data_IF_429148648538
#
_entry.id   IF_429148648538
#
_cell.length_a   1.000
_cell.length_b   1.000
_cell.length_c   1.000
_cell.angle_alpha   90.00
_cell.angle_beta   90.00
_cell.angle_gamma   90.00
#
_symmetry.space_group_name_H-M   'P 1'
#
loop_
_entity.id
_entity.type
_entity.pdbx_description
1 polymer ?
#
# COMPACT_ATOMS: atom_id res chain seq x y z
N UNK A 1 44.20 20.95 -31.13
CA UNK A 1 43.11 21.84 -30.87
C UNK A 1 42.07 20.46 -31.01
N UNK A 2 42.08 19.43 -30.44
CA UNK A 2 41.13 18.33 -30.85
C UNK A 2 40.39 17.72 -29.87
N UNK A 3 41.24 18.36 -28.66
CA UNK A 3 40.99 17.74 -26.97
C UNK A 3 39.57 18.80 -26.15
N UNK A 4 39.34 19.49 -27.19
CA UNK A 4 38.56 20.46 -26.43
C UNK A 4 37.32 20.03 -26.50
N UNK A 5 36.62 19.53 -27.55
CA UNK A 5 35.14 19.62 -27.93
C UNK A 5 34.73 18.34 -27.21
N UNK A 6 35.51 17.31 -27.18
CA UNK A 6 35.04 15.95 -26.05
C UNK A 6 34.90 16.12 -24.44
N UNK A 7 35.09 17.41 -23.80
CA UNK A 7 34.82 17.92 -22.44
C UNK A 7 33.65 18.47 -22.46
N UNK A 8 33.12 19.30 -23.68
CA UNK A 8 31.66 19.64 -23.38
C UNK A 8 30.89 18.91 -23.40
N UNK A 9 30.99 17.63 -24.50
CA UNK A 9 29.65 16.70 -24.52
C UNK A 9 29.44 15.66 -23.51
N UNK A 10 30.63 15.69 -22.29
CA UNK A 10 30.62 15.24 -21.08
C UNK A 10 29.60 16.44 -20.45
N UNK A 11 29.50 17.04 -20.13
CA UNK A 11 29.07 17.42 -19.19
C UNK A 11 27.55 17.94 -19.13
N UNK A 12 27.20 18.29 -20.68
CA UNK A 12 25.86 17.88 -21.00
C UNK A 12 25.17 16.85 -20.78
N UNK A 13 26.03 15.64 -20.80
CA UNK A 13 25.27 14.04 -20.21
C UNK A 13 24.81 14.16 -19.05
N UNK A 14 25.71 14.62 -18.13
CA UNK A 14 25.30 14.37 -16.60
C UNK A 14 24.31 15.68 -16.10
N UNK A 15 24.43 16.82 -16.84
CA UNK A 15 23.14 17.57 -16.84
C UNK A 15 21.76 17.64 -16.79
N UNK A 16 22.12 16.22 -17.97
CA UNK A 16 20.63 15.22 -18.47
C UNK A 16 20.18 14.89 -17.78
N UNK A 17 21.24 13.79 -16.88
CA UNK A 17 21.14 13.05 -15.48
C UNK A 17 20.23 13.53 -14.63
N UNK A 18 20.28 14.72 -13.82
CA UNK A 18 19.91 15.09 -12.46
C UNK A 18 18.18 15.22 -12.89
N UNK A 19 17.62 15.37 -14.19
CA UNK A 19 15.99 15.46 -13.80
C UNK A 19 14.83 14.26 -13.91
N UNK A 20 15.19 13.48 -12.65
CA UNK A 20 14.35 12.29 -12.16
C UNK A 20 13.91 12.53 -11.11
N UNK A 21 14.26 13.49 -10.34
CA UNK A 21 13.44 13.67 -8.59
C UNK A 21 12.59 14.79 -9.00
N UNK A 22 11.72 14.92 -10.21
CA UNK A 22 10.37 15.69 -9.67
C UNK A 22 9.78 15.28 -8.53
N UNK A 23 9.63 14.82 -7.61
CA UNK A 23 8.57 15.33 -6.55
C UNK A 23 7.57 15.21 -7.26
N UNK A 24 6.74 14.47 -7.48
CA UNK A 24 5.30 14.69 -8.18
C UNK A 24 4.30 15.25 -7.26
N UNK A 25 4.37 16.11 -7.97
CA UNK A 25 3.73 17.60 -7.29
C UNK A 25 2.39 16.93 -7.84
N UNK A 26 1.64 16.68 -6.94
CA UNK A 26 0.04 16.39 -7.45
C UNK A 26 -0.28 18.11 -7.94
N UNK A 27 -1.45 17.92 -8.81
CA UNK A 27 -1.47 19.29 -9.04
C UNK A 27 -2.19 20.22 -8.19
N UNK A 28 -2.40 21.43 -7.30
CA UNK A 28 -2.95 22.04 -6.97
C UNK A 28 -4.67 22.17 -7.01
N UNK A 29 -5.50 21.10 -7.26
CA UNK A 29 -6.57 20.73 -7.24
C UNK A 29 -6.51 20.77 -5.93
N UNK A 30 -8.03 21.37 -5.29
CA UNK A 30 -8.60 21.71 -4.21
C UNK A 30 -9.89 20.28 -3.84
N UNK A 31 -9.28 19.31 -4.48
CA UNK A 31 -9.79 17.87 -4.55
C UNK A 31 -8.87 17.15 -5.13
N UNK A 32 -8.96 16.58 -3.57
CA UNK A 32 -7.88 15.34 -3.76
C UNK A 32 -8.07 14.27 -3.02
N UNK A 33 -9.60 13.75 -3.93
CA UNK A 33 -10.28 12.61 -3.91
C UNK A 33 -10.58 11.68 -5.59
N UNK A 34 -11.16 10.84 -5.12
CA UNK A 34 -10.95 9.54 -6.17
C UNK A 34 -11.68 8.38 -6.18
N UNK A 35 -11.62 7.22 -7.06
CA UNK A 35 -11.84 6.02 -7.08
C UNK A 35 -11.06 5.21 -7.83
N UNK A 36 -10.82 4.38 -7.27
CA UNK A 36 -10.63 2.69 -8.14
C UNK A 36 -10.95 1.91 -7.74
N UNK A 37 -11.42 0.56 -8.91
CA UNK A 37 -11.37 -0.71 -8.90
C UNK A 37 -10.00 -1.40 -8.12
N UNK A 38 -10.53 -2.28 -7.13
CA UNK A 38 -9.72 -3.42 -7.26
C UNK A 38 -10.40 -4.77 -7.85
N UNK A 39 -9.36 -5.40 -8.17
CA UNK A 39 -10.08 -7.52 -8.67
C UNK A 39 -8.46 -7.87 -8.33
N UNK A 40 -8.55 -8.90 -7.21
CA UNK A 40 -7.27 -9.43 -7.61
C UNK A 40 -7.63 -10.46 -6.06
N UNK A 41 -7.30 -11.92 -6.71
CA UNK A 41 -7.59 -13.11 -5.67
C UNK A 41 -9.21 -13.12 -5.52
N UNK A 42 -9.77 -12.96 -5.53
CA UNK A 42 -11.21 -13.68 -5.85
C UNK A 42 -11.82 -11.91 -5.05
N UNK A 43 -11.06 -11.11 -4.15
CA UNK A 43 -11.09 -9.97 -4.30
C UNK A 43 -11.72 -8.76 -4.96
N UNK A 44 -13.31 -8.40 -4.83
CA UNK A 44 -13.88 -7.40 -5.38
C UNK A 44 -14.10 -5.89 -5.19
N UNK A 45 -13.46 -4.99 -4.99
CA UNK A 45 -13.62 -3.68 -3.77
C UNK A 45 -13.62 -3.03 -5.22
N UNK A 46 -14.86 -1.52 -4.63
CA UNK A 46 -14.41 -0.06 -5.11
C UNK A 46 -13.78 0.37 -4.10
N UNK A 47 -12.80 1.19 -3.99
CA UNK A 47 -12.00 2.38 -3.04
C UNK A 47 -11.89 3.21 -3.15
N UNK A 48 -13.16 4.39 -2.72
CA UNK A 48 -12.89 5.74 -2.96
C UNK A 48 -11.90 5.98 -1.72
N UNK A 49 -11.17 7.31 -2.12
CA UNK A 49 -10.57 8.51 -1.22
C UNK A 49 -11.01 9.62 -1.36
N UNK A 50 -10.41 10.67 -0.25
CA UNK A 50 -10.37 11.88 -0.54
C UNK A 50 -9.69 12.43 0.62
N UNK A 51 -8.76 13.64 0.59
CA UNK A 51 -7.72 14.17 1.40
C UNK A 51 -8.41 15.43 1.86
N UNK A 52 -8.38 15.78 2.89
CA UNK A 52 -8.93 16.92 3.51
C UNK A 52 -7.34 17.86 4.05
N UNK A 53 -7.45 19.53 3.72
CA UNK A 53 -6.58 20.04 4.90
C UNK A 53 -7.68 20.56 6.02
N UNK A 54 -6.77 20.48 7.34
CA UNK A 54 -7.74 20.80 8.48
C UNK A 54 -7.78 21.89 8.75
N UNK A 55 -6.94 23.21 7.84
CA UNK A 55 -7.01 24.59 8.17
C UNK A 55 -7.82 25.29 7.74
N UNK A 56 -8.94 24.08 6.36
CA UNK A 56 -9.57 25.10 5.29
C UNK A 56 -10.93 24.70 6.65
N UNK A 57 -11.14 24.30 7.53
CA UNK A 57 -11.99 23.76 8.12
C UNK A 57 -13.42 23.05 7.55
N UNK A 58 -13.09 22.71 6.29
CA UNK A 58 -14.24 22.27 5.56
C UNK A 58 -14.15 20.61 5.49
N UNK A 59 -15.11 20.16 6.44
CA UNK A 59 -15.49 18.72 6.53
C UNK A 59 -16.56 18.29 6.05
N UNK A 60 -17.00 17.25 5.50
CA UNK A 60 -18.45 16.44 5.88
C UNK A 60 -18.95 16.79 7.03
N UNK A 61 -20.20 16.51 7.50
CA UNK A 61 -20.86 16.97 8.37
C UNK A 61 -20.63 15.49 9.32
N UNK A 62 -20.45 15.48 10.38
CA UNK A 62 -20.20 13.82 11.19
C UNK A 62 -19.13 13.64 11.15
N UNK A 63 -18.12 14.21 10.44
CA UNK A 63 -16.99 13.92 10.40
C UNK A 63 -16.31 14.04 11.13
N UNK A 64 -15.80 12.56 12.11
CA UNK A 64 -14.71 12.77 13.00
C UNK A 64 -12.86 12.59 13.13
N UNK A 65 -12.34 13.92 12.89
CA UNK A 65 -10.73 13.41 12.77
C UNK A 65 -10.32 12.80 13.95
N UNK A 66 -9.55 11.90 13.12
CA UNK A 66 -8.79 10.53 14.02
C UNK A 66 -7.48 11.32 14.79
N UNK A 67 -6.99 12.60 14.44
CA UNK A 67 -6.05 13.04 15.04
C UNK A 67 -5.41 14.68 15.30
N UNK A 68 -4.41 15.12 15.63
CA UNK A 68 -3.98 16.11 15.37
C UNK A 68 -3.10 16.91 13.27
N UNK A 69 -3.11 15.96 12.71
CA UNK A 69 -2.25 16.39 11.45
C UNK A 69 -2.87 17.68 10.88
N UNK A 70 -2.08 17.87 9.77
CA UNK A 70 -2.88 18.86 9.11
C UNK A 70 -3.51 18.12 7.55
N UNK A 71 -3.44 17.58 7.70
CA UNK A 71 -4.06 16.45 6.38
C UNK A 71 -4.98 15.29 6.93
N UNK A 72 -6.00 15.16 6.72
CA UNK A 72 -6.96 14.02 7.09
C UNK A 72 -6.81 13.01 5.74
N UNK A 73 -7.07 11.79 6.03
CA UNK A 73 -7.31 10.87 5.30
C UNK A 73 -8.14 9.96 4.88
N UNK A 74 -9.29 10.28 4.33
CA UNK A 74 -10.08 8.51 4.60
C UNK A 74 -10.38 8.13 3.39
N UNK A 75 -10.97 6.96 3.32
CA UNK A 75 -11.17 5.96 2.27
C UNK A 75 -12.10 5.09 2.93
N UNK A 76 -13.11 5.07 1.57
CA UNK A 76 -14.32 4.61 1.71
C UNK A 76 -13.95 2.99 0.70
N UNK A 77 -14.54 1.99 1.67
CA UNK A 77 -14.23 0.41 0.64
C UNK A 77 -15.56 -0.22 0.38
N UNK A 78 -15.99 -0.54 -0.46
CA UNK A 78 -17.20 -0.89 -0.73
C UNK A 78 -16.80 -2.25 -1.38
N UNK A 79 -17.09 -3.36 -0.97
CA UNK A 79 -17.01 -5.20 -1.20
C UNK A 79 -18.09 -4.97 -1.97
N UNK A 80 -17.32 -5.36 -3.67
CA UNK A 80 -18.77 -5.30 -4.93
C UNK A 80 -18.69 -6.99 -5.51
N UNK A 81 -18.01 -7.52 -4.64
CA UNK A 81 -17.59 -9.34 -4.66
C UNK A 81 -19.33 -9.36 -5.16
N UNK A 82 -19.71 -10.87 -5.57
CA UNK A 82 -20.71 -11.04 -6.26
C UNK A 82 -20.97 -12.59 -5.42
N UNK A 83 -20.19 -12.60 -4.72
CA UNK A 83 -20.83 -14.08 -3.62
C UNK A 83 -19.75 -13.58 -2.31
N UNK A 84 -20.50 -14.21 -1.27
CA UNK A 84 -20.23 -14.74 -0.57
C UNK A 84 -18.37 -15.20 0.17
N UNK A 85 -17.62 -15.44 -1.13
CA UNK A 85 -16.51 -15.98 -1.19
C UNK A 85 -15.69 -15.39 -0.84
N UNK A 86 -15.67 -13.82 -1.30
CA UNK A 86 -14.44 -13.05 -1.25
C UNK A 86 -14.59 -11.62 -0.20
N UNK A 87 -14.95 -12.03 1.12
CA UNK A 87 -14.61 -11.01 2.10
C UNK A 87 -13.75 -11.04 2.02
N UNK A 88 -13.28 -9.53 2.87
CA UNK A 88 -12.02 -8.49 3.23
C UNK A 88 -11.97 -8.55 4.13
N UNK A 89 -10.52 -9.40 4.57
CA UNK A 89 -10.23 -9.39 6.23
C UNK A 89 -9.51 -8.44 6.37
N UNK A 90 -8.78 -7.72 5.49
CA UNK A 90 -7.74 -6.35 6.05
C UNK A 90 -8.13 -5.67 4.66
N UNK A 91 -7.36 -4.09 5.25
CA UNK A 91 -7.12 -3.47 4.07
C UNK A 91 -5.57 -3.00 4.44
N UNK A 92 -4.74 -3.00 3.63
CA UNK A 92 -3.15 -2.84 3.70
C UNK A 92 -2.85 -1.12 2.62
N UNK A 93 -2.57 0.23 3.16
CA UNK A 93 -2.00 1.39 2.54
C UNK A 93 -0.71 1.40 2.62
N UNK A 94 -0.08 1.39 1.23
CA UNK A 94 1.51 1.23 1.37
C UNK A 94 1.53 2.58 0.60
N UNK A 95 2.98 2.88 0.69
CA UNK A 95 3.53 4.25 0.62
C UNK A 95 3.03 5.77 0.67
N UNK A 96 1.75 5.37 2.13
CA UNK A 96 1.82 6.51 3.23
C UNK A 96 2.91 6.37 4.23
N UNK A 97 3.31 7.82 4.70
CA UNK A 97 4.61 7.84 5.71
C UNK A 97 3.78 7.55 7.34
N UNK A 98 3.45 6.20 7.33
CA UNK A 98 3.10 5.93 8.58
C UNK A 98 3.43 6.44 9.63
N UNK A 99 5.27 6.93 10.19
CA UNK A 99 5.79 7.44 11.06
C UNK A 99 5.14 8.73 11.14
N UNK A 100 4.43 9.32 10.01
CA UNK A 100 3.94 10.99 10.21
C UNK A 100 2.62 11.04 9.82
N UNK A 101 1.83 9.50 10.67
CA UNK A 101 0.07 9.49 11.03
C UNK A 101 0.33 10.01 12.51
N UNK A 102 -0.28 11.08 12.74
CA UNK A 102 -0.93 11.27 14.34
C UNK A 102 -2.62 10.89 14.66
N UNK A 103 -2.53 9.84 14.37
CA UNK A 103 -3.84 9.47 14.63
C UNK A 103 -4.23 8.49 13.68
N UNK A 104 -4.48 6.95 13.55
CA UNK A 104 -5.35 5.80 12.85
C UNK A 104 -6.61 5.84 13.56
N UNK A 105 -7.50 5.77 13.05
CA UNK A 105 -8.95 5.05 13.10
C UNK A 105 -9.79 4.53 12.00
N UNK A 106 -11.12 4.51 12.32
CA UNK A 106 -12.69 4.38 11.33
C UNK A 106 -13.67 4.69 11.57
N UNK A 107 -14.43 4.85 10.88
CA UNK A 107 -15.66 5.40 11.30
C UNK A 107 -16.40 4.74 10.94
N UNK A 108 -17.95 4.29 12.01
CA UNK A 108 -19.20 3.59 11.14
C UNK A 108 -20.05 4.42 10.51
N UNK A 109 -20.54 3.94 8.81
CA UNK A 109 -21.22 4.14 7.99
C UNK A 109 -22.51 4.55 8.73
N UNK A 110 -22.41 4.26 10.25
CA UNK A 110 -24.13 4.17 10.78
C UNK A 110 -25.57 3.32 10.40
N UNK A 111 -24.86 2.73 9.32
CA UNK A 111 -26.05 1.17 8.95
C UNK A 111 -25.56 0.47 9.38
N UNK A 112 -24.55 -0.47 10.37
CA UNK A 112 -24.10 -1.48 10.52
C UNK A 112 -22.82 -1.85 9.44
N UNK A 113 -21.62 -1.67 10.13
CA UNK A 113 -20.38 -2.21 9.37
C UNK A 113 -19.77 -2.83 10.52
N UNK A 114 -18.30 -3.47 10.20
CA UNK A 114 -17.49 -3.98 10.58
C UNK A 114 -16.89 -2.93 11.05
N UNK A 115 -16.55 -2.67 12.28
CA UNK A 115 -15.10 -1.97 12.81
C UNK A 115 -14.00 -2.30 11.99
N UNK A 116 -13.00 -1.63 12.04
CA UNK A 116 -12.06 -1.72 11.52
C UNK A 116 -11.04 -1.65 12.91
N UNK A 117 -9.77 -2.48 12.74
CA UNK A 117 -8.92 -2.44 13.97
C UNK A 117 -7.09 -1.86 13.49
N UNK A 118 -6.74 -1.12 13.79
CA UNK A 118 -5.20 -0.95 13.69
C UNK A 118 -4.30 -0.70 14.59
N UNK A 119 -3.14 -1.38 14.02
CA UNK A 119 -1.88 -1.57 15.15
C UNK A 119 -1.33 -0.34 15.49
N UNK A 120 -1.69 0.92 15.06
CA UNK A 120 -0.99 2.30 15.59
C UNK A 120 0.31 2.47 15.06
N UNK A 121 0.86 1.85 13.88
CA UNK A 121 2.33 1.66 13.37
C UNK A 121 2.23 1.55 11.88
N UNK A 122 1.08 1.03 11.45
CA UNK A 122 1.03 0.64 9.80
C UNK A 122 -0.38 1.35 9.95
N UNK A 123 -0.74 1.47 8.05
CA UNK A 123 -1.76 1.57 8.06
C UNK A 123 -2.61 0.23 7.18
N UNK A 124 -2.54 -0.53 8.71
CA UNK A 124 -3.26 -2.01 8.20
C UNK A 124 -4.43 -1.92 9.36
N UNK A 125 -5.45 -1.92 8.44
CA UNK A 125 -6.76 -2.04 8.91
C UNK A 125 -7.45 -3.71 9.12
N UNK A 126 -7.67 -4.12 10.09
CA UNK A 126 -8.50 -5.77 10.22
C UNK A 126 -9.70 -5.51 10.58
N UNK A 127 -10.63 -6.19 9.74
CA UNK A 127 -12.12 -5.84 10.27
C UNK A 127 -12.50 -6.88 11.61
N UNK A 128 -12.85 -6.22 12.46
CA UNK A 128 -13.09 -6.75 13.73
C UNK A 128 -14.09 -7.46 13.60
N UNK A 129 -14.14 -8.83 14.37
CA UNK A 129 -15.57 -9.78 14.11
C UNK A 129 -15.74 -10.60 13.00
N UNK A 130 -14.52 -10.48 12.42
CA UNK A 130 -13.95 -10.91 11.12
C UNK A 130 -14.27 -10.61 9.64
N UNK A 131 -14.73 -10.88 8.80
CA UNK A 131 -14.83 -11.56 7.37
C UNK A 131 -15.66 -9.86 6.94
N UNK A 132 -15.48 -8.81 6.26
CA UNK A 132 -15.76 -7.80 5.51
C UNK A 132 -16.66 -8.56 4.11
N UNK A 133 -17.86 -8.67 4.73
CA UNK A 133 -18.60 -9.87 3.38
C UNK A 133 -19.16 -8.66 2.47
N UNK A 134 -19.15 -9.10 0.73
CA UNK A 134 -20.30 -7.79 0.12
C UNK A 134 -21.88 -7.70 0.68
N UNK A 135 -21.94 -5.96 0.73
CA UNK A 135 -22.97 -6.33 1.46
C UNK A 135 -23.21 -4.49 0.96
N UNK A 136 -24.82 -4.04 0.90
CA UNK A 136 -24.72 -2.67 1.00
C UNK A 136 -24.18 -1.66 1.53
N UNK A 137 -23.48 -1.84 2.59
CA UNK A 137 -22.56 -1.16 3.44
C UNK A 137 -21.27 -1.00 2.81
N UNK A 138 -20.57 0.00 3.69
CA UNK A 138 -18.99 0.31 3.30
C UNK A 138 -18.42 0.45 4.62
N UNK A 139 -17.11 0.29 4.52
CA UNK A 139 -15.96 0.66 5.46
C UNK A 139 -15.25 2.04 5.63
N UNK A 140 -15.71 3.28 6.29
CA UNK A 140 -14.79 4.33 6.33
C UNK A 140 -13.25 4.07 7.36
N UNK A 141 -12.26 4.15 6.49
CA UNK A 141 -10.69 4.38 7.26
C UNK A 141 -10.27 5.61 7.02
N UNK A 142 -9.73 6.08 7.98
CA UNK A 142 -9.05 7.49 8.00
C UNK A 142 -7.95 7.57 9.50
N UNK A 143 -7.06 8.50 8.90
CA UNK A 143 -5.97 8.48 9.16
C UNK A 143 -5.77 10.17 9.31
N UNK A 144 -4.91 10.95 10.30
CA UNK A 144 -4.23 12.16 9.99
C UNK A 144 -2.91 12.04 10.10
N UNK A 145 -2.48 13.39 8.88
CA UNK A 145 -0.90 13.42 8.77
C UNK A 145 -0.77 14.79 8.58
N UNK A 146 0.74 15.39 9.63
CA UNK A 146 1.10 16.31 8.76
C UNK A 146 2.08 16.88 7.54
N UNK A 147 2.16 15.50 6.54
CA UNK A 147 2.68 15.06 5.79
C UNK A 147 1.70 15.56 4.08
N UNK A 148 1.78 16.07 3.55
CA UNK A 148 0.79 16.19 2.47
C UNK A 148 0.82 14.98 1.73
N UNK A 149 -0.49 14.67 0.88
CA UNK A 149 -0.80 14.23 -0.01
C UNK A 149 0.43 13.22 -1.16
N UNK A 150 0.93 11.78 -0.74
CA UNK A 150 1.98 11.20 -1.75
C UNK A 150 0.73 10.01 -2.26
N UNK A 151 1.04 10.03 -3.74
CA UNK A 151 1.35 8.81 -4.37
C UNK A 151 1.47 7.22 -3.69
N UNK A 152 0.63 6.99 -2.84
CA UNK A 152 0.52 5.54 -2.33
C UNK A 152 -0.41 4.21 -3.64
N UNK A 153 0.07 2.89 -2.83
CA UNK A 153 -0.92 2.33 -3.34
C UNK A 153 -1.57 1.08 -2.59
N UNK A 154 -2.60 0.21 -2.47
CA UNK A 154 -3.05 -0.56 -1.62
C UNK A 154 -3.78 -2.11 -1.81
N UNK A 155 -3.59 -2.57 -1.23
CA UNK A 155 -4.14 -4.56 -1.01
C UNK A 155 -5.47 -4.78 0.10
N UNK A 156 -5.74 -5.61 -0.45
CA UNK A 156 -6.70 -6.43 0.13
C UNK A 156 -6.34 -7.43 0.29
N UNK A 157 -6.93 -8.17 1.32
CA UNK A 157 -6.40 -9.53 1.81
C UNK A 157 -7.83 -10.09 2.39
N UNK A 158 -8.25 -11.77 2.20
CA UNK A 158 -8.87 -12.36 2.86
C UNK A 158 -8.35 -13.38 4.28
N UNK A 159 -7.18 -13.16 4.08
CA UNK A 159 -6.69 -14.02 5.08
C UNK A 159 -6.68 -13.01 6.37
N UNK A 160 -7.28 -13.67 7.58
CA UNK A 160 -7.13 -13.41 8.85
C UNK A 160 -6.11 -13.61 9.45
N UNK A 161 -5.38 -12.76 9.66
CA UNK A 161 -3.75 -13.13 10.16
C UNK A 161 -3.55 -13.69 11.54
N UNK A 162 -2.88 -14.44 11.92
CA UNK A 162 -2.60 -15.15 12.73
C UNK A 162 -1.28 -15.94 11.99
N UNK A 163 -1.11 -16.06 10.83
CA UNK A 163 0.16 -16.31 10.35
C UNK A 163 1.50 -14.83 9.89
N UNK A 164 2.32 -15.14 10.09
CA UNK A 164 3.02 -14.02 9.99
C UNK A 164 3.14 -13.99 8.65
N UNK A 165 3.68 -12.50 7.65
CA UNK A 165 3.34 -12.88 6.39
C UNK A 165 4.79 -13.72 5.80
N UNK A 166 3.99 -14.99 5.03
CA UNK A 166 4.93 -15.33 4.19
C UNK A 166 5.28 -15.07 3.01
N UNK A 167 6.50 -14.30 2.95
CA UNK A 167 6.78 -14.19 1.23
C UNK A 167 6.61 -14.65 0.85
N UNK A 168 5.49 -15.33 -0.34
CA UNK A 168 5.27 -16.30 -1.79
C UNK A 168 5.95 -15.30 -2.84
N UNK A 169 7.12 -15.56 -2.22
CA UNK A 169 8.35 -14.89 -3.83
C UNK A 169 9.68 -15.53 -3.06
N UNK A 170 9.21 -17.18 -3.32
CA UNK A 170 10.32 -17.58 -3.83
C UNK A 170 9.62 -19.29 -3.93
N UNK A 171 9.06 -18.84 -5.23
CA UNK A 171 9.26 -20.32 -5.99
C UNK A 171 10.98 -21.07 -6.03
N UNK A 172 10.89 -21.87 -4.85
CA UNK A 172 12.66 -21.80 -4.29
C UNK A 172 13.13 -22.77 -5.82
N UNK A 173 13.52 -22.34 -6.58
CA UNK A 173 14.78 -22.25 -7.39
C UNK A 173 15.80 -22.74 -7.26
N UNK A 174 16.68 -23.40 -6.81
CA UNK A 174 17.82 -23.82 -5.96
C UNK A 174 18.65 -22.63 -6.40
N UNK A 175 18.91 -21.93 -5.27
CA UNK A 175 20.25 -21.03 -5.78
C UNK A 175 21.24 -22.09 -5.99
N UNK A 176 21.85 -21.02 -7.22
CA UNK A 176 22.84 -21.76 -7.92
C UNK A 176 24.06 -22.43 -7.32
N UNK A 177 24.35 -21.63 -6.32
CA UNK A 177 25.65 -22.00 -5.16
C UNK A 177 24.76 -23.80 -4.63
N UNK A 178 23.74 -24.09 -4.31
CA UNK A 178 22.79 -25.16 -4.16
C UNK A 178 23.17 -26.81 -4.80
N UNK A 179 22.59 -25.93 -6.21
CA UNK A 179 23.07 -26.94 -7.18
C UNK A 179 24.37 -27.24 -7.54
N UNK A 180 25.55 -26.45 -7.20
CA UNK A 180 26.61 -26.69 -7.51
C UNK A 180 27.45 -27.74 -6.53
N UNK A 181 26.69 -27.16 -5.12
CA UNK A 181 27.73 -28.26 -3.89
C UNK A 181 26.39 -29.11 -4.29
N UNK A 182 25.54 -29.82 -4.76
CA UNK A 182 24.93 -31.17 -4.34
C UNK A 182 25.94 -31.28 -5.97
N UNK A 183 26.19 -31.00 -7.10
CA UNK A 183 27.46 -31.36 -8.13
C UNK A 183 28.32 -32.19 -7.56
N UNK A 184 29.05 -31.27 -6.80
CA UNK A 184 30.42 -31.16 -6.40
C UNK A 184 29.87 -32.44 -5.36
N UNK A 185 29.16 -32.66 -4.75
CA UNK A 185 28.92 -33.91 -3.58
C UNK A 185 28.70 -35.48 -4.37
N UNK A 186 28.07 -35.09 -5.83
CA UNK A 186 27.91 -36.22 -6.46
C UNK A 186 29.23 -36.77 -7.12
N UNK A 187 30.14 -35.61 -7.26
CA UNK A 187 31.50 -35.96 -7.93
C UNK A 187 32.49 -36.82 -6.93
N UNK A 188 32.80 -36.19 -5.59
CA UNK A 188 32.93 -37.07 -4.70
C UNK A 188 33.02 -38.18 -4.06
N UNK A 189 31.50 -38.63 -4.28
CA UNK A 189 30.70 -39.86 -3.98
C UNK A 189 31.09 -40.87 -5.09
N UNK A 190 31.38 -40.37 -6.29
CA UNK A 190 31.59 -41.64 -7.70
C UNK A 190 33.28 -41.63 -7.62
N UNK A 191 33.92 -40.84 -6.62
CA UNK A 191 35.51 -41.24 -6.14
C UNK A 191 35.72 -41.91 -5.34
N UNK A 192 34.60 -42.76 -4.53
CA UNK A 192 35.28 -43.88 -3.26
C UNK A 192 35.15 -45.24 -3.66
N UNK A 193 34.42 -45.29 -5.25
CA UNK A 193 34.16 -47.10 -5.85
C UNK A 193 35.39 -47.55 -6.66
N UNK A 194 36.57 -47.32 -5.47
CA UNK A 194 37.71 -48.19 -6.36
C UNK A 194 38.37 -48.26 -4.98
#
# INVERSE_FOLDING_TARGET
MRKCVTFIWAFVLIAMLQSAALATYLPESSLWQGGRYYSQNNVSAYVEYAVYDTQSGNYPDGFVNPGSGRYVYAYQIFNIGSTALAPIATFELMGGNASAANGIGYQDDGQGGLAANNDGSSFIWTFTNGLFVSSEHSAFLVFSSDSGPIAGSFSLSTQYGDAPPVNQSSTEIPEPASVSMLCLGICCFLRKKK
#
